data_IF_811772940831
#
_entry.id   IF_811772940831
#
_cell.length_a   1.000
_cell.length_b   1.000
_cell.length_c   1.000
_cell.angle_alpha   90.00
_cell.angle_beta   90.00
_cell.angle_gamma   90.00
#
_symmetry.space_group_name_H-M   'P 1'
#
loop_
_entity.id
_entity.type
_entity.pdbx_description
1 polymer ?
#
# COMPACT_ATOMS: atom_id res chain seq x y z
N UNK A 1 -22.97 4.20 -24.18
CA UNK A 1 -21.86 3.63 -24.68
C UNK A 1 -20.95 2.73 -23.03
N UNK A 2 -22.71 2.09 -22.53
CA UNK A 2 -21.73 1.61 -20.85
C UNK A 2 -22.18 0.49 -20.93
N UNK A 3 -22.72 0.08 -22.02
CA UNK A 3 -22.79 -1.89 -22.01
C UNK A 3 -22.35 -2.99 -22.43
N UNK A 4 -20.75 -2.62 -22.62
CA UNK A 4 -19.66 -3.33 -22.71
C UNK A 4 -19.71 -4.23 -21.53
N UNK A 5 -18.90 -3.17 -20.61
CA UNK A 5 -18.20 -3.30 -19.42
C UNK A 5 -19.07 -4.09 -18.46
N UNK A 6 -19.81 -4.14 -18.51
CA UNK A 6 -20.89 -5.09 -17.82
C UNK A 6 -21.01 -6.57 -17.69
N UNK A 7 -20.84 -6.63 -19.29
CA UNK A 7 -21.11 -8.00 -19.76
C UNK A 7 -19.49 -8.68 -19.82
N UNK A 8 -18.13 -8.03 -19.62
CA UNK A 8 -16.95 -8.31 -19.70
C UNK A 8 -16.46 -8.99 -17.61
N UNK A 9 -17.21 -8.18 -17.13
CA UNK A 9 -17.41 -8.03 -15.52
C UNK A 9 -18.32 -9.66 -15.44
N UNK A 10 -18.88 -9.42 -16.01
CA UNK A 10 -19.92 -10.96 -16.34
C UNK A 10 -19.69 -12.28 -16.07
N UNK A 11 -18.83 -11.98 -17.67
CA UNK A 11 -18.04 -13.38 -17.97
C UNK A 11 -16.65 -13.69 -17.34
N UNK A 12 -16.27 -12.65 -16.60
CA UNK A 12 -15.02 -13.21 -14.94
C UNK A 12 -15.70 -13.83 -14.08
N UNK A 13 -17.03 -13.59 -13.54
CA UNK A 13 -17.38 -13.86 -12.74
C UNK A 13 -18.07 -15.30 -13.62
N UNK A 14 -18.22 -15.82 -13.86
CA UNK A 14 -18.95 -16.97 -15.18
C UNK A 14 -17.79 -18.10 -15.20
N UNK A 15 -16.38 -17.49 -15.62
CA UNK A 15 -15.51 -18.00 -15.61
C UNK A 15 -14.89 -18.24 -13.79
N UNK A 16 -14.58 -17.45 -13.52
CA UNK A 16 -14.68 -17.96 -11.46
C UNK A 16 -15.44 -18.80 -11.46
N UNK A 17 -16.79 -18.68 -11.97
CA UNK A 17 -17.68 -19.59 -11.07
C UNK A 17 -17.34 -20.90 -12.11
N UNK A 18 -16.82 -21.24 -13.26
CA UNK A 18 -16.96 -22.63 -13.43
C UNK A 18 -15.51 -23.41 -12.82
N UNK A 19 -14.21 -22.34 -12.81
CA UNK A 19 -13.35 -23.02 -11.93
C UNK A 19 -13.90 -23.40 -10.37
N UNK A 20 -15.17 -22.82 -9.95
CA UNK A 20 -15.35 -23.11 -8.60
C UNK A 20 -16.03 -24.18 -8.40
N UNK A 21 -16.72 -25.16 -9.75
CA UNK A 21 -17.13 -26.14 -9.72
C UNK A 21 -16.34 -27.54 -9.81
N UNK A 22 -15.17 -27.33 -10.03
CA UNK A 22 -14.14 -28.33 -10.71
C UNK A 22 -13.64 -28.89 -9.15
N UNK A 23 -13.56 -28.17 -8.08
CA UNK A 23 -13.02 -28.42 -6.80
C UNK A 23 -13.78 -29.10 -5.74
N UNK A 24 -14.66 -29.45 -6.32
CA UNK A 24 -15.88 -30.59 -5.04
C UNK A 24 -15.28 -32.07 -4.99
N UNK A 25 -14.14 -32.34 -5.65
CA UNK A 25 -13.99 -33.94 -5.39
C UNK A 25 -12.90 -34.09 -4.47
N UNK A 26 -12.19 -33.03 -3.84
CA UNK A 26 -11.65 -33.17 -3.03
C UNK A 26 -11.72 -33.55 -1.17
N UNK A 27 -13.09 -33.18 -1.34
CA UNK A 27 -12.93 -33.56 0.40
C UNK A 27 -13.03 -35.00 1.30
N UNK A 28 -11.66 -35.45 0.63
CA UNK A 28 -11.07 -36.84 0.88
C UNK A 28 -9.76 -37.18 1.85
N UNK A 29 -9.10 -36.18 2.09
CA UNK A 29 -7.24 -36.48 2.49
C UNK A 29 -7.64 -35.48 3.78
N UNK A 30 -6.98 -35.62 5.11
CA UNK A 30 -6.48 -34.69 6.09
C UNK A 30 -5.39 -34.75 6.26
N UNK A 31 -5.23 -33.90 7.34
CA UNK A 31 -4.30 -33.48 8.40
C UNK A 31 -2.94 -33.08 8.01
N UNK A 32 -2.80 -31.77 9.33
CA UNK A 32 -1.49 -31.17 9.68
C UNK A 32 -0.20 -31.49 9.36
N UNK A 33 -0.10 -30.51 7.73
CA UNK A 33 1.22 -29.98 7.34
C UNK A 33 1.31 -28.97 7.17
N UNK A 34 2.48 -27.94 8.17
CA UNK A 34 2.54 -26.42 7.73
C UNK A 34 2.30 -26.56 5.75
N UNK A 35 1.01 -25.56 5.52
CA UNK A 35 0.35 -25.77 4.58
C UNK A 35 0.91 -25.08 3.54
N UNK A 36 1.51 -25.54 2.64
CA UNK A 36 2.64 -24.97 1.37
C UNK A 36 1.04 -25.21 0.39
N UNK A 37 0.54 -24.15 -0.14
CA UNK A 37 -0.61 -24.04 -1.40
C UNK A 37 0.68 -25.21 -2.46
N UNK A 38 -0.12 -25.88 -2.79
CA UNK A 38 0.83 -26.63 -4.31
C UNK A 38 1.12 -25.38 -5.42
N UNK A 39 0.40 -24.22 -5.93
CA UNK A 39 1.17 -22.66 -6.63
C UNK A 39 1.77 -22.06 -5.87
N UNK A 40 2.53 -22.28 -4.26
CA UNK A 40 3.96 -21.89 -3.95
C UNK A 40 4.83 -21.40 -4.90
N UNK A 41 5.54 -20.43 -5.13
CA UNK A 41 6.79 -20.10 -5.85
C UNK A 41 6.44 -20.65 -7.56
N UNK A 42 5.18 -20.56 -8.08
CA UNK A 42 4.98 -20.81 -9.44
C UNK A 42 4.61 -20.03 -9.67
N UNK A 43 4.57 -19.61 -11.35
CA UNK A 43 4.08 -18.16 -12.19
C UNK A 43 2.73 -17.82 -11.59
N UNK A 44 1.78 -18.63 -11.16
CA UNK A 44 0.54 -18.26 -10.68
C UNK A 44 0.57 -17.92 -9.62
N UNK A 45 1.63 -17.91 -8.58
CA UNK A 45 1.62 -16.93 -7.71
C UNK A 45 1.19 -15.64 -7.56
N UNK A 46 1.92 -15.03 -8.98
CA UNK A 46 1.57 -13.54 -9.41
C UNK A 46 0.09 -13.17 -10.13
N UNK A 47 -0.70 -14.10 -10.13
CA UNK A 47 -2.22 -14.01 -10.42
C UNK A 47 -2.90 -12.94 -9.30
N UNK A 48 -3.14 -13.28 -8.30
CA UNK A 48 -3.55 -12.62 -7.57
C UNK A 48 -3.02 -10.77 -7.58
N UNK A 49 -2.09 -10.77 -7.44
CA UNK A 49 -1.52 -8.79 -7.63
C UNK A 49 -1.74 -8.66 -9.26
N UNK A 50 -1.49 -9.52 -10.09
CA UNK A 50 -1.47 -8.74 -11.52
C UNK A 50 -3.37 -8.78 -11.23
N UNK A 51 -3.75 -9.50 -11.27
CA UNK A 51 -5.79 -9.37 -10.78
C UNK A 51 -5.87 -8.03 -10.26
N UNK A 52 -5.23 -7.71 -9.05
CA UNK A 52 -5.64 -6.71 -8.09
C UNK A 52 -5.44 -5.32 -8.79
N UNK A 53 -4.23 -5.48 -9.65
CA UNK A 53 -3.42 -4.02 -10.29
C UNK A 53 -4.80 -3.61 -11.61
N UNK A 54 -4.76 -5.24 -12.24
CA UNK A 54 -5.56 -4.78 -13.64
C UNK A 54 -6.96 -4.43 -13.07
N UNK A 55 -7.80 -4.71 -12.14
CA UNK A 55 -8.73 -4.39 -11.48
C UNK A 55 -8.85 -3.20 -11.08
N UNK A 56 -7.79 -2.99 -10.18
CA UNK A 56 -7.79 -1.28 -9.71
C UNK A 56 -7.92 -0.28 -11.12
N UNK A 57 -6.86 -0.41 -12.14
CA UNK A 57 -6.91 0.08 -13.43
C UNK A 57 -8.11 0.60 -13.82
N UNK A 58 -8.79 -0.84 -14.32
CA UNK A 58 -9.99 -0.31 -14.97
C UNK A 58 -11.34 0.36 -14.38
N UNK A 59 -11.73 -0.24 -13.06
CA UNK A 59 -13.01 -0.17 -12.35
C UNK A 59 -12.03 1.21 -11.39
N UNK A 60 -10.83 1.48 -11.52
CA UNK A 60 -10.52 2.82 -10.76
C UNK A 60 -10.95 3.11 -8.87
N UNK A 61 -11.23 1.72 -8.83
CA UNK A 61 -11.45 1.56 -7.21
C UNK A 61 -10.61 0.39 -6.47
N UNK A 62 -9.52 1.11 -6.10
CA UNK A 62 -8.50 0.42 -5.43
C UNK A 62 -9.14 -0.87 -4.42
N UNK A 63 -10.13 -0.33 -3.49
CA UNK A 63 -10.56 -1.28 -2.38
C UNK A 63 -10.47 -2.44 -2.86
N UNK A 64 -11.70 -2.52 -3.40
CA UNK A 64 -12.95 -3.64 -4.01
C UNK A 64 -11.77 -4.03 -4.84
N UNK A 65 -10.59 -3.56 -5.46
CA UNK A 65 -9.74 -4.66 -6.47
C UNK A 65 -8.80 -5.12 -5.51
N UNK A 66 -8.28 -4.49 -4.48
CA UNK A 66 -7.53 -5.26 -3.37
C UNK A 66 -8.43 -6.38 -2.75
N UNK A 67 -9.52 -6.46 -2.64
CA UNK A 67 -10.32 -7.11 -1.82
C UNK A 67 -10.29 -8.78 -2.67
N UNK A 68 -10.82 -8.44 -3.95
CA UNK A 68 -11.25 -9.00 -4.93
C UNK A 68 -9.35 -10.15 -5.28
N UNK A 69 -8.36 -9.52 -5.14
CA UNK A 69 -7.04 -10.10 -5.49
C UNK A 69 -6.87 -10.81 -4.33
N UNK A 70 -6.98 -10.61 -3.16
CA UNK A 70 -7.10 -11.22 -1.41
C UNK A 70 -8.41 -12.48 -1.98
N UNK A 71 -9.32 -12.25 -2.25
CA UNK A 71 -10.09 -13.52 -2.32
C UNK A 71 -9.23 -14.48 -3.43
N UNK A 72 -9.14 -14.39 -4.47
CA UNK A 72 -7.92 -14.98 -5.30
C UNK A 72 -7.08 -15.58 -4.57
N UNK A 73 -6.44 -15.07 -4.07
CA UNK A 73 -5.28 -15.45 -3.58
C UNK A 73 -5.46 -16.74 -2.11
N UNK A 74 -6.38 -16.16 -1.85
CA UNK A 74 -7.23 -17.05 -0.52
C UNK A 74 -7.92 -18.57 -1.44
N UNK A 75 -8.57 -18.48 -2.84
CA UNK A 75 -8.49 -19.40 -3.52
C UNK A 75 -7.30 -20.32 -3.55
N UNK A 76 -6.51 -19.56 -4.12
CA UNK A 76 -5.03 -19.75 -4.77
C UNK A 76 -3.74 -20.83 -3.37
N UNK A 77 -4.53 -20.36 -2.52
CA UNK A 77 -4.24 -21.10 -0.97
C UNK A 77 -5.38 -22.21 -0.77
N UNK A 78 -5.94 -22.40 -0.68
CA UNK A 78 -6.87 -23.30 0.08
C UNK A 78 -7.17 -23.94 -1.30
N UNK A 79 -6.26 -24.64 -2.54
CA UNK A 79 -6.22 -25.45 -3.24
C UNK A 79 -8.07 -25.02 -3.44
N UNK A 80 -8.52 -24.21 -4.07
CA UNK A 80 -10.17 -24.19 -4.67
C UNK A 80 -11.04 -24.53 -3.59
N UNK A 81 -10.83 -25.00 -2.13
CA UNK A 81 -11.86 -24.90 -1.53
C UNK A 81 -12.63 -24.30 -0.94
N UNK A 82 -13.93 -23.51 -0.68
CA UNK A 82 -14.59 -22.82 -0.52
C UNK A 82 -14.62 -22.39 1.00
N UNK A 83 -14.85 -23.14 1.88
CA UNK A 83 -14.63 -23.21 3.12
C UNK A 83 -13.34 -22.89 3.60
N UNK A 84 -12.30 -23.32 3.35
CA UNK A 84 -10.82 -22.95 3.49
C UNK A 84 -10.45 -21.59 2.76
N UNK A 85 -10.37 -20.91 1.93
CA UNK A 85 -10.88 -19.90 1.52
C UNK A 85 -11.46 -18.81 2.45
N UNK A 86 -12.50 -19.03 2.67
CA UNK A 86 -12.99 -18.04 3.79
C UNK A 86 -12.34 -17.88 5.05
N UNK A 87 -12.10 -19.30 5.56
CA UNK A 87 -11.55 -19.13 6.65
C UNK A 87 -9.90 -18.69 6.49
N UNK A 88 -9.28 -18.31 5.59
CA UNK A 88 -7.88 -18.43 5.70
C UNK A 88 -7.86 -16.63 5.53
N UNK A 89 -9.08 -16.48 4.56
CA UNK A 89 -9.24 -14.90 4.41
C UNK A 89 -9.04 -13.80 5.07
N UNK A 90 -10.61 -14.24 5.99
CA UNK A 90 -10.89 -13.95 7.19
C UNK A 90 -10.12 -13.60 8.85
N UNK A 91 -9.54 -15.24 8.71
CA UNK A 91 -8.90 -15.23 10.60
C UNK A 91 -7.47 -15.16 10.32
N UNK A 92 -6.70 -15.54 9.05
CA UNK A 92 -5.22 -15.33 8.60
C UNK A 92 -5.18 -14.34 7.99
N UNK A 93 -5.76 -13.88 7.16
CA UNK A 93 -5.50 -12.47 6.33
C UNK A 93 -5.94 -11.59 7.30
N UNK A 94 -7.18 -10.94 7.78
CA UNK A 94 -7.99 -9.87 8.02
C UNK A 94 -7.55 -10.18 9.78
N UNK A 95 -7.74 -11.04 10.56
CA UNK A 95 -8.00 -10.99 12.00
C UNK A 95 -6.46 -11.44 12.11
N UNK A 96 -5.46 -12.14 11.35
CA UNK A 96 -4.17 -12.55 11.70
C UNK A 96 -3.32 -10.72 11.51
N UNK A 97 -3.71 -10.33 10.12
CA UNK A 97 -2.63 -9.13 10.03
C UNK A 97 -3.38 -7.95 10.82
N UNK A 98 -4.14 -8.15 11.57
CA UNK A 98 -4.74 -7.10 12.67
C UNK A 98 -4.44 -7.11 14.20
N UNK A 99 -3.88 -8.60 14.26
CA UNK A 99 -3.28 -8.84 15.21
C UNK A 99 -1.74 -8.90 15.49
N UNK A 100 -1.43 -9.03 14.28
CA UNK A 100 0.23 -8.78 14.23
C UNK A 100 0.74 -6.89 15.16
N UNK A 101 1.44 -7.31 15.98
CA UNK A 101 1.77 -6.09 16.61
C UNK A 101 1.98 -5.19 15.43
N UNK A 102 3.18 -5.12 14.95
CA UNK A 102 3.96 -4.43 13.67
C UNK A 102 2.69 -3.60 12.97
N UNK A 103 1.78 -4.81 12.29
CA UNK A 103 0.98 -3.69 11.27
C UNK A 103 -0.11 -3.03 12.06
N UNK A 104 -0.34 -3.10 13.38
CA UNK A 104 -1.31 -2.61 14.38
C UNK A 104 -0.72 -1.22 14.87
N UNK A 105 0.65 -1.16 15.66
CA UNK A 105 1.61 -0.30 15.46
C UNK A 105 1.90 0.53 13.73
N UNK A 106 1.58 0.40 12.96
CA UNK A 106 1.81 1.06 11.64
C UNK A 106 0.28 1.47 11.49
N UNK A 107 -0.89 0.91 11.70
CA UNK A 107 -2.26 1.70 11.90
C UNK A 107 -2.59 2.40 12.74
N UNK A 108 -2.21 2.47 13.84
CA UNK A 108 -2.33 3.69 15.06
C UNK A 108 -1.87 4.52 14.92
N UNK A 109 -0.07 4.66 13.97
CA UNK A 109 0.55 5.43 13.55
C UNK A 109 -0.15 6.31 12.78
N UNK A 110 -0.93 5.81 11.79
CA UNK A 110 -1.18 6.32 10.96
C UNK A 110 -2.48 7.14 11.03
N UNK A 111 -3.13 6.54 12.16
CA UNK A 111 -4.54 7.00 12.36
C UNK A 111 -4.36 8.59 12.98
N UNK A 112 -3.08 8.55 14.21
CA UNK A 112 -2.83 9.45 15.29
C UNK A 112 -2.09 10.92 14.16
N UNK A 113 -1.53 10.47 12.50
CA UNK A 113 -0.60 11.28 11.82
C UNK A 113 -2.24 11.99 11.33
N UNK A 114 -2.83 11.06 10.89
CA UNK A 114 -4.36 11.58 10.35
C UNK A 114 -4.98 12.52 11.44
N UNK A 115 -5.12 12.51 12.27
CA UNK A 115 -5.44 13.28 13.59
C UNK A 115 -4.99 14.60 13.21
N UNK A 116 -3.28 14.46 13.87
CA UNK A 116 -2.77 15.16 14.24
C UNK A 116 -2.38 16.47 12.59
N UNK A 117 -2.77 15.85 10.93
CA UNK A 117 -2.92 16.69 9.81
C UNK A 117 -3.94 17.40 9.66
N UNK A 118 -5.24 16.37 10.34
CA UNK A 118 -6.61 17.28 10.45
C UNK A 118 -6.42 18.44 11.45
N UNK A 119 -5.88 18.27 12.50
CA UNK A 119 -6.02 19.15 13.24
C UNK A 119 -5.58 20.55 12.85
N UNK A 120 -4.29 20.13 12.28
CA UNK A 120 -3.38 21.56 12.06
C UNK A 120 -4.17 21.90 11.09
N UNK A 121 -5.25 21.47 9.87
CA UNK A 121 -5.87 22.16 9.05
C UNK A 121 -6.74 23.08 9.54
N UNK A 122 -7.62 22.35 10.64
CA UNK A 122 -8.85 23.45 11.33
C UNK A 122 -8.16 24.26 11.89
N UNK A 123 -7.30 24.15 12.62
CA UNK A 123 -6.11 25.13 13.26
C UNK A 123 -5.49 26.53 12.08
N UNK A 124 -5.78 25.80 10.97
CA UNK A 124 -5.24 27.04 10.19
C UNK A 124 -3.44 27.24 9.79
N UNK A 125 -2.99 26.20 10.60
CA UNK A 125 -1.61 26.34 10.45
C UNK A 125 -1.03 26.23 8.74
N UNK A 126 -2.19 25.05 7.67
CA UNK A 126 -1.83 24.68 6.53
C UNK A 126 -2.25 26.20 5.49
N UNK A 127 -2.61 27.04 6.13
CA UNK A 127 -3.77 28.12 5.54
C UNK A 127 -2.86 29.62 5.80
N UNK A 128 -1.82 29.01 7.11
CA UNK A 128 -0.95 30.08 7.45
C UNK A 128 -0.10 30.15 6.88
N UNK A 129 1.12 28.93 6.53
CA UNK A 129 1.51 28.24 5.89
C UNK A 129 1.49 28.61 4.42
N UNK A 130 0.17 28.20 4.26
CA UNK A 130 -0.18 28.97 2.57
C UNK A 130 0.02 30.21 2.07
N UNK A 131 -0.55 31.81 3.15
CA UNK A 131 -0.03 32.74 2.90
C UNK A 131 1.10 32.78 2.92
N UNK A 132 2.19 32.46 3.94
CA UNK A 132 3.28 32.81 4.19
C UNK A 132 4.44 32.47 3.08
N UNK A 133 3.85 31.13 2.28
CA UNK A 133 4.52 30.45 1.03
C UNK A 133 4.48 31.79 0.02
N UNK A 134 3.08 31.92 -0.37
CA UNK A 134 2.35 32.33 -1.22
C UNK A 134 3.32 34.25 -1.23
N UNK A 135 3.88 34.20 -0.62
CA UNK A 135 4.36 35.80 -0.55
C UNK A 135 5.95 35.29 -0.45
N UNK A 136 6.46 34.20 -0.31
CA UNK A 136 7.83 34.25 -0.39
C UNK A 136 8.29 32.83 -1.87
N UNK A 137 7.32 32.26 -2.16
CA UNK A 137 7.31 31.39 -3.32
C UNK A 137 6.64 31.89 -4.10
N UNK A 138 7.33 32.16 -5.34
CA UNK A 138 6.36 33.43 -6.62
C UNK A 138 6.55 32.44 -7.75
N UNK A 139 6.87 30.83 -7.81
CA UNK A 139 6.55 30.71 -9.15
C UNK A 139 5.70 29.31 -9.25
N UNK A 140 5.13 28.78 -9.67
CA UNK A 140 4.89 27.39 -10.15
C UNK A 140 6.07 26.35 -9.99
N UNK A 141 7.09 26.51 -10.21
CA UNK A 141 8.28 25.45 -10.03
C UNK A 141 8.55 25.46 -8.81
N UNK A 142 9.11 26.78 -8.12
CA UNK A 142 9.34 27.29 -6.89
C UNK A 142 8.12 26.36 -5.85
N UNK A 143 7.10 26.45 -5.83
CA UNK A 143 5.94 25.52 -5.35
C UNK A 143 6.23 23.94 -5.58
N UNK A 144 6.60 23.62 -6.78
CA UNK A 144 6.84 22.20 -6.56
C UNK A 144 8.24 21.69 -6.47
N UNK A 145 9.53 22.02 -6.39
CA UNK A 145 10.85 22.50 -5.47
C UNK A 145 10.67 22.23 -4.16
N UNK A 146 9.54 23.37 -3.64
CA UNK A 146 9.30 23.39 -2.28
C UNK A 146 8.17 22.10 -1.62
N UNK A 147 7.61 21.32 -2.82
CA UNK A 147 7.08 20.19 -2.47
C UNK A 147 8.05 19.17 -2.44
N UNK A 148 9.39 18.71 -3.32
CA UNK A 148 10.55 18.31 -3.55
C UNK A 148 11.19 17.82 -2.55
N UNK A 149 11.34 19.23 -1.94
CA UNK A 149 12.47 19.19 -0.77
C UNK A 149 11.82 18.72 0.39
N UNK A 150 10.42 19.35 0.44
CA UNK A 150 10.02 18.68 1.94
C UNK A 150 9.63 17.53 2.29
N UNK A 151 9.16 16.73 0.62
CA UNK A 151 8.83 15.24 0.39
C UNK A 151 10.85 14.64 1.01
N UNK A 152 11.90 14.72 0.45
CA UNK A 152 13.00 14.32 1.06
C UNK A 152 13.45 14.67 1.88
N UNK A 153 12.83 15.65 2.94
CA UNK A 153 13.48 15.93 4.25
C UNK A 153 12.15 15.12 5.27
N UNK A 154 11.63 14.69 4.87
CA UNK A 154 10.40 13.72 5.27
C UNK A 154 10.87 12.45 5.32
N UNK A 155 12.01 11.58 5.34
CA UNK A 155 12.48 10.20 4.89
C UNK A 155 12.05 9.50 5.48
N UNK A 156 11.42 9.60 6.77
CA UNK A 156 11.47 7.88 8.15
C UNK A 156 10.59 7.50 7.24
N UNK A 157 9.14 7.79 6.72
CA UNK A 157 8.45 6.98 6.39
C UNK A 157 7.14 7.85 5.33
N UNK A 158 6.91 6.70 4.14
CA UNK A 158 6.43 7.24 3.03
C UNK A 158 4.89 7.76 3.12
N UNK A 159 4.03 6.60 4.45
CA UNK A 159 3.42 7.23 4.85
C UNK A 159 2.68 8.77 5.20
N UNK A 160 3.37 8.71 5.97
CA UNK A 160 3.71 10.22 7.32
C UNK A 160 4.05 11.15 6.41
N UNK A 161 5.09 10.92 4.73
CA UNK A 161 5.53 11.90 4.47
C UNK A 161 4.38 12.22 3.18
N UNK A 162 3.83 11.65 3.09
CA UNK A 162 2.27 11.72 2.18
C UNK A 162 1.47 12.57 2.79
N UNK A 163 1.38 12.12 3.96
CA UNK A 163 0.18 12.89 4.62
C UNK A 163 0.56 14.60 5.18
N UNK A 164 1.67 14.13 5.55
CA UNK A 164 2.65 15.44 6.11
C UNK A 164 2.46 16.85 4.84
N UNK A 165 3.55 15.89 4.04
CA UNK A 165 3.59 17.23 2.95
C UNK A 165 2.34 17.09 1.89
N UNK A 166 1.71 16.42 1.23
CA UNK A 166 0.42 17.08 1.13
C UNK A 166 -0.60 17.93 1.79
N UNK A 167 -0.68 17.83 3.46
CA UNK A 167 -1.23 18.16 3.99
C UNK A 167 -0.60 19.89 3.89
N UNK A 168 0.54 20.33 4.45
CA UNK A 168 1.16 20.98 3.98
C UNK A 168 1.36 22.20 2.85
N UNK A 169 1.42 21.13 1.66
CA UNK A 169 1.45 22.02 0.49
C UNK A 169 0.38 22.22 -0.80
N UNK A 170 -0.72 21.17 0.09
CA UNK A 170 -1.86 21.74 -1.09
C UNK A 170 -2.61 23.06 -1.04
N UNK A 171 -2.64 24.09 -0.21
CA UNK A 171 -2.85 25.90 -0.45
C UNK A 171 -1.66 26.38 -1.25
N UNK A 172 -0.90 26.06 -0.79
CA UNK A 172 0.38 26.34 -1.47
C UNK A 172 0.00 25.75 -3.13
N UNK A 173 0.18 24.88 -3.40
CA UNK A 173 -0.34 24.18 -4.86
C UNK A 173 -1.06 24.47 -5.38
N UNK A 174 -2.28 24.53 -4.85
CA UNK A 174 -3.73 25.05 -5.18
C UNK A 174 -3.74 26.43 -5.53
N UNK A 175 -2.86 27.48 -4.85
CA UNK A 175 -2.51 29.42 -5.32
C UNK A 175 -1.89 29.21 -6.65
N UNK A 176 -0.87 28.32 -7.09
CA UNK A 176 0.09 28.33 -8.44
C UNK A 176 -0.77 27.35 -9.03
N UNK A 177 -1.90 27.21 -9.16
CA UNK A 177 -3.18 26.20 -10.26
C UNK A 177 -1.94 24.94 -10.55
N UNK A 178 -1.62 24.03 -9.36
CA UNK A 178 -0.73 23.03 -9.48
C UNK A 178 -1.94 22.29 -9.72
N UNK A 179 -2.12 20.88 -10.53
CA UNK A 179 -3.18 19.85 -10.05
C UNK A 179 -3.09 18.83 -9.10
N UNK A 180 -3.84 18.45 -8.24
CA UNK A 180 -3.97 18.01 -7.21
C UNK A 180 -3.26 16.03 -7.61
N UNK A 181 -3.43 15.97 -8.84
CA UNK A 181 -2.98 14.38 -9.29
C UNK A 181 -1.47 14.95 -9.80
N UNK A 182 -0.89 16.19 -9.57
CA UNK A 182 0.45 16.58 -10.28
C UNK A 182 1.40 16.76 -8.72
N UNK A 183 0.66 17.27 -7.76
CA UNK A 183 0.70 17.37 -6.21
C UNK A 183 1.21 15.85 -6.00
N UNK A 184 0.36 14.86 -6.23
CA UNK A 184 0.27 13.37 -5.30
C UNK A 184 1.17 12.68 -5.71
N UNK A 185 1.50 12.94 -7.48
CA UNK A 185 2.50 12.16 -7.99
C UNK A 185 4.19 12.88 -7.30
N UNK A 186 3.99 14.30 -7.29
CA UNK A 186 5.64 14.50 -6.92
C UNK A 186 5.66 14.25 -5.07
N UNK A 187 4.80 14.18 -4.65
CA UNK A 187 4.82 13.86 -3.25
C UNK A 187 5.55 12.50 -3.21
N UNK A 188 4.50 11.14 -4.26
CA UNK A 188 5.07 10.01 -3.94
C UNK A 188 5.84 9.93 -4.74
N UNK A 189 6.26 10.56 -5.79
CA UNK A 189 7.21 10.17 -6.27
C UNK A 189 8.71 10.42 -5.73
N UNK A 190 8.83 11.25 -4.35
CA UNK A 190 9.53 11.74 -3.47
C UNK A 190 9.57 10.80 -2.35
N UNK A 191 8.22 10.22 -1.86
CA UNK A 191 8.02 9.54 -0.42
C UNK A 191 8.64 7.90 -0.64
N UNK A 192 8.18 7.12 -1.34
CA UNK A 192 9.16 5.71 -1.33
C UNK A 192 10.47 5.57 -1.78
N UNK A 193 11.18 6.76 -2.79
CA UNK A 193 12.62 6.22 -3.39
C UNK A 193 13.16 6.77 -2.07
N UNK A 194 13.25 8.10 -1.66
CA UNK A 194 14.03 8.50 -0.50
C UNK A 194 14.27 7.46 0.91
N UNK A 195 12.95 6.93 1.56
CA UNK A 195 12.70 6.90 2.41
C UNK A 195 13.58 4.94 2.11
N UNK A 196 13.49 4.63 1.24
CA UNK A 196 14.49 3.30 0.72
C UNK A 196 16.12 3.82 1.38
N UNK A 197 16.50 4.78 0.32
CA UNK A 197 17.43 5.37 0.18
C UNK A 197 18.21 5.58 1.93
N UNK A 198 17.23 6.34 2.92
CA UNK A 198 17.22 6.73 3.87
C UNK A 198 18.25 5.60 4.92
N UNK A 199 19.31 5.64 5.60
CA UNK A 199 19.78 4.41 6.91
C UNK A 199 18.95 4.33 7.83
N UNK A 200 18.26 6.11 8.10
CA UNK A 200 17.20 5.63 9.12
C UNK A 200 16.00 6.18 8.69
N UNK A 201 14.79 4.83 8.66
CA UNK A 201 13.91 4.65 8.01
C UNK A 201 12.64 3.58 8.03
N UNK A 202 11.67 3.84 8.27
CA UNK A 202 10.97 2.23 8.39
C UNK A 202 11.08 1.22 7.49
N UNK A 203 11.47 1.67 6.08
CA UNK A 203 11.92 0.52 5.13
C UNK A 203 13.78 0.31 5.08
N UNK A 204 14.46 1.17 5.97
CA UNK A 204 15.73 0.78 6.56
C UNK A 204 15.19 -0.65 7.30
N UNK A 205 14.49 -0.66 8.23
CA UNK A 205 13.96 -1.71 9.36
C UNK A 205 13.18 -2.80 8.94
N UNK A 206 12.34 -2.63 7.64
CA UNK A 206 11.31 -3.49 7.24
C UNK A 206 12.95 -4.61 6.27
N UNK A 207 13.08 -3.98 5.67
CA UNK A 207 14.61 -4.59 4.41
C UNK A 207 15.81 -5.31 5.32
N UNK A 208 15.58 -4.94 6.77
CA UNK A 208 16.59 -6.14 7.41
C UNK A 208 15.77 -6.96 7.85
N UNK A 209 14.45 -7.06 8.57
CA UNK A 209 14.05 -8.07 8.66
C UNK A 209 13.29 -9.00 7.27
N UNK A 210 13.67 -8.62 6.48
CA UNK A 210 13.39 -9.84 5.38
C UNK A 210 14.72 -10.26 4.64
N UNK A 211 15.79 -10.01 5.29
CA UNK A 211 16.88 -10.64 4.55
C UNK A 211 17.56 -11.53 6.22
N UNK A 212 17.34 -12.86 6.21
CA UNK A 212 17.69 -14.16 7.37
C UNK A 212 19.41 -13.63 6.83
N UNK A 213 20.21 -13.64 7.88
CA UNK A 213 21.71 -13.54 8.20
C UNK A 213 22.08 -12.70 7.59
N UNK A 214 21.91 -11.39 6.82
CA UNK A 214 22.77 -10.20 6.72
C UNK A 214 21.89 -9.09 7.63
N UNK A 215 22.21 -8.83 8.51
CA UNK A 215 21.92 -7.09 9.31
C UNK A 215 22.31 -6.14 8.19
N UNK A 216 21.53 -5.66 7.16
CA UNK A 216 21.99 -4.51 6.52
C UNK A 216 22.52 -3.53 7.19
N UNK A 217 21.71 -3.10 8.49
CA UNK A 217 23.01 -2.53 9.37
C UNK A 217 24.16 -2.68 9.17
N UNK A 218 24.51 -4.06 9.40
CA UNK A 218 25.86 -4.40 9.59
C UNK A 218 26.46 -3.36 8.62
N UNK A 219 26.33 -3.24 7.85
CA UNK A 219 27.41 -2.66 6.95
C UNK A 219 27.69 -1.05 6.54
N UNK A 220 26.09 -0.29 7.35
CA UNK A 220 26.72 1.15 8.05
C UNK A 220 27.07 1.16 9.34
N UNK A 221 27.20 0.13 10.42
CA UNK A 221 28.01 0.23 11.49
C UNK A 221 28.91 -1.12 11.56
N UNK A 222 30.29 -0.92 11.09
CA UNK A 222 31.34 -2.46 11.52
C UNK A 222 31.14 -2.42 12.85
N UNK A 223 30.51 -3.58 13.78
CA UNK A 223 30.69 -3.84 14.93
C UNK A 223 31.84 -4.50 14.71
N UNK A 224 33.27 -4.43 15.42
CA UNK A 224 34.54 -4.76 15.20
C UNK A 224 34.30 -6.55 15.86
N UNK A 225 34.59 -7.59 15.42
CA UNK A 225 34.33 -8.29 16.58
C UNK A 225 35.06 -8.79 17.98
N UNK A 226 34.28 -8.77 18.83
CA UNK A 226 35.18 -9.21 19.84
C UNK A 226 34.01 -10.39 20.46
#
# INVERSE_FOLDING_TARGET
MMRGKKKTVWRVLLLLGMLFLSGMTVFAAGENTEYVPDLYATVWSLVPPVVAIVLALITKEVYSSLFIGILIGGVFYSGFQFEGTILHVFQDGIVGSLTDSYNMGILVFLVVLGIMVCMMNKAGGSAAFGRWASTHIKSRVGAQLATILLGVLIFIDDYFNCLTVGSVMRPVTDKHNVSRAKLAYLIDATAAPVCIIAPISSWAAAVTGFVEGEDGFFYFYPRDPI
#
